data_IF_626453863449
#
_entry.id   IF_626453863449
#
_cell.length_a   1.000
_cell.length_b   1.000
_cell.length_c   1.000
_cell.angle_alpha   90.00
_cell.angle_beta   90.00
_cell.angle_gamma   90.00
#
_symmetry.space_group_name_H-M   'P 1'
#
loop_
_entity.id
_entity.type
_entity.pdbx_description
1 polymer ?
#
# COMPACT_ATOMS: atom_id res chain seq x y z
N UNK A 1 36.45 -4.63 24.47
CA UNK A 1 35.69 -5.05 25.51
C UNK A 1 34.17 -6.15 24.43
N UNK A 2 34.27 -6.75 25.03
CA UNK A 2 33.57 -7.87 24.81
C UNK A 2 32.00 -7.71 25.35
N UNK A 3 31.15 -6.95 24.04
CA UNK A 3 29.88 -6.91 24.41
C UNK A 3 28.87 -8.30 24.29
N UNK A 4 28.20 -8.26 25.11
CA UNK A 4 27.50 -9.60 25.12
C UNK A 4 26.63 -10.16 24.03
N UNK A 5 26.86 -10.52 23.02
CA UNK A 5 25.93 -10.55 21.65
C UNK A 5 25.00 -11.70 22.08
N UNK A 6 24.56 -12.74 23.01
CA UNK A 6 23.88 -13.63 23.21
C UNK A 6 22.32 -12.61 24.52
N UNK A 7 22.31 -11.37 24.84
CA UNK A 7 21.81 -10.84 24.96
C UNK A 7 20.88 -10.22 23.99
N UNK A 8 21.50 -9.77 22.82
CA UNK A 8 20.80 -8.85 21.59
C UNK A 8 19.56 -10.05 20.97
N UNK A 9 20.46 -11.47 20.84
CA UNK A 9 19.92 -12.54 20.45
C UNK A 9 18.57 -12.95 21.12
N UNK A 10 18.28 -12.39 22.21
CA UNK A 10 16.95 -13.41 23.18
C UNK A 10 16.34 -12.11 23.38
N UNK A 11 16.68 -10.59 22.58
CA UNK A 11 15.26 -9.73 22.76
C UNK A 11 14.69 -9.89 21.36
N UNK A 12 15.23 -10.81 20.26
CA UNK A 12 14.44 -11.33 19.02
C UNK A 12 13.60 -11.87 19.33
N UNK A 13 13.61 -13.17 20.56
CA UNK A 13 12.53 -14.24 20.63
C UNK A 13 11.30 -13.53 21.61
N UNK A 14 11.29 -12.75 22.19
CA UNK A 14 10.36 -11.88 23.13
C UNK A 14 9.03 -11.21 22.20
N UNK A 15 9.84 -10.26 21.08
CA UNK A 15 8.72 -9.73 20.45
C UNK A 15 8.03 -10.32 19.32
N UNK A 16 7.88 -12.05 19.38
CA UNK A 16 7.31 -12.58 18.65
C UNK A 16 5.78 -13.26 19.23
N UNK A 17 5.10 -12.43 20.28
CA UNK A 17 3.92 -13.08 21.24
C UNK A 17 3.10 -11.88 20.75
N UNK A 18 2.90 -11.30 19.51
CA UNK A 18 1.76 -11.15 19.63
C UNK A 18 0.37 -11.48 18.88
N UNK A 19 -0.64 -11.86 19.43
CA UNK A 19 -1.78 -12.74 19.03
C UNK A 19 -2.61 -11.76 17.96
N UNK A 20 -2.40 -13.05 16.89
CA UNK A 20 -3.57 -12.30 15.47
C UNK A 20 -4.82 -11.60 16.46
N UNK A 21 -5.06 -10.48 16.00
CA UNK A 21 -6.21 -9.91 16.46
C UNK A 21 -7.45 -9.64 15.37
N UNK A 22 -7.93 -10.68 15.52
CA UNK A 22 -9.37 -10.95 14.57
C UNK A 22 -10.37 -10.47 15.28
N UNK A 23 -10.71 -9.61 14.60
CA UNK A 23 -12.08 -8.56 15.25
C UNK A 23 -13.40 -8.62 13.98
N UNK A 24 -14.38 -9.22 14.34
CA UNK A 24 -16.04 -9.28 14.21
C UNK A 24 -16.75 -7.84 14.39
N UNK A 25 -16.93 -7.18 13.28
CA UNK A 25 -17.61 -6.31 12.62
C UNK A 25 -18.98 -6.06 13.42
N UNK A 26 -19.35 -4.96 14.25
CA UNK A 26 -20.86 -4.65 14.62
C UNK A 26 -20.92 -3.26 13.76
N UNK A 27 -22.13 -3.23 12.60
CA UNK A 27 -22.57 -1.86 11.61
C UNK A 27 -23.11 -0.76 12.71
N UNK A 28 -23.87 -1.12 13.78
CA UNK A 28 -24.60 0.02 14.56
C UNK A 28 -24.42 1.27 15.60
N UNK A 29 -23.81 2.15 14.21
CA UNK A 29 -23.64 3.47 15.05
C UNK A 29 -23.60 5.01 14.66
N UNK A 30 -24.95 6.18 14.79
CA UNK A 30 -25.41 6.93 14.19
C UNK A 30 -24.45 8.13 14.29
N UNK A 31 -24.59 8.97 13.04
CA UNK A 31 -23.89 10.11 13.20
C UNK A 31 -24.01 11.16 14.02
N UNK A 32 -23.42 12.24 14.20
CA UNK A 32 -23.54 13.42 14.25
C UNK A 32 -23.19 14.42 13.52
N UNK A 33 -24.12 15.46 13.26
CA UNK A 33 -24.07 16.24 12.41
C UNK A 33 -22.33 17.34 12.73
N UNK A 34 -21.74 17.94 12.01
CA UNK A 34 -20.48 19.18 11.85
C UNK A 34 -20.70 20.02 10.12
N UNK A 35 -20.80 20.75 10.95
CA UNK A 35 -20.92 22.56 10.15
C UNK A 35 -19.41 23.07 9.52
N UNK A 36 -19.59 22.97 8.17
CA UNK A 36 -18.49 23.43 7.38
C UNK A 36 -17.76 24.98 6.96
N UNK A 37 -16.91 25.29 7.62
CA UNK A 37 -16.60 26.47 6.94
C UNK A 37 -14.77 26.29 7.71
N UNK A 38 -14.49 26.21 6.56
CA UNK A 38 -12.65 26.72 6.56
C UNK A 38 -12.06 26.64 4.89
N UNK A 39 -11.69 27.57 4.44
CA UNK A 39 -11.14 27.86 3.29
C UNK A 39 -9.70 27.45 3.30
N UNK A 40 -9.35 26.66 2.74
CA UNK A 40 -7.67 26.38 2.13
C UNK A 40 -7.17 26.23 0.74
N UNK A 41 -6.42 26.87 0.19
CA UNK A 41 -5.81 27.47 -0.98
C UNK A 41 -5.45 26.65 -1.92
N UNK A 42 -6.12 26.44 -3.39
CA UNK A 42 -5.56 25.53 -4.26
C UNK A 42 -4.47 25.72 -4.57
N UNK A 43 -3.65 24.26 -4.81
CA UNK A 43 -2.35 24.19 -5.73
C UNK A 43 -3.30 23.15 -6.95
N UNK A 44 -2.23 23.98 -8.03
CA UNK A 44 -3.06 24.01 -9.63
C UNK A 44 -2.64 22.57 -9.92
N UNK A 45 -3.16 21.83 -10.29
CA UNK A 45 -2.66 20.59 -11.04
C UNK A 45 -2.99 20.58 -12.14
N UNK A 46 -2.09 19.94 -13.41
CA UNK A 46 -1.64 20.21 -15.02
C UNK A 46 -3.01 19.87 -15.26
N UNK A 47 -2.82 20.33 -16.17
CA UNK A 47 -4.31 20.41 -17.51
C UNK A 47 -3.97 19.35 -18.55
N UNK A 48 -4.09 18.07 -18.72
CA UNK A 48 -4.52 16.55 -19.37
C UNK A 48 -5.33 16.12 -19.17
N UNK A 49 -6.15 15.82 -18.31
CA UNK A 49 -7.37 15.20 -18.53
C UNK A 49 -8.76 15.90 -18.89
N UNK A 50 -8.20 15.60 -20.40
CA UNK A 50 -9.58 16.04 -21.26
C UNK A 50 -10.65 15.01 -20.88
N UNK A 51 -12.14 15.56 -20.09
CA UNK A 51 -13.01 15.08 -20.60
C UNK A 51 -13.90 13.90 -21.08
N UNK A 52 -13.12 12.45 -21.31
CA UNK A 52 -14.19 11.40 -21.08
C UNK A 52 -15.50 11.36 -19.86
N UNK A 53 -16.51 11.73 -19.99
CA UNK A 53 -17.38 11.10 -19.00
C UNK A 53 -17.03 9.87 -18.10
N UNK A 54 -16.55 9.50 -17.75
CA UNK A 54 -16.12 7.87 -17.21
C UNK A 54 -17.50 7.56 -16.40
N UNK A 55 -18.79 7.84 -17.50
CA UNK A 55 -19.73 6.72 -16.51
C UNK A 55 -19.26 5.19 -16.52
N UNK A 56 -19.90 4.74 -15.88
CA UNK A 56 -19.78 2.93 -15.41
C UNK A 56 -20.84 2.73 -16.37
N UNK A 57 -19.81 1.46 -16.66
CA UNK A 57 -20.96 0.78 -17.36
C UNK A 57 -22.03 0.15 -16.12
N UNK A 58 -23.30 0.34 -16.40
CA UNK A 58 -24.43 -0.31 -15.57
C UNK A 58 -24.70 -1.38 -15.95
N UNK A 59 -24.20 -2.01 -16.60
CA UNK A 59 -24.52 -3.34 -16.93
C UNK A 59 -23.44 -4.38 -16.17
N UNK A 60 -24.51 -4.81 -15.81
CA UNK A 60 -23.38 -6.43 -14.54
C UNK A 60 -22.71 -7.26 -15.46
N UNK A 61 -21.74 -7.15 -15.12
CA UNK A 61 -20.94 -8.40 -15.37
C UNK A 61 -21.40 -9.88 -16.18
N UNK A 62 -21.30 -10.16 -16.93
CA UNK A 62 -21.95 -11.50 -17.57
C UNK A 62 -20.84 -12.58 -16.96
N UNK A 63 -22.26 -13.45 -16.15
CA UNK A 63 -21.60 -14.94 -15.26
C UNK A 63 -20.61 -15.71 -16.86
N UNK A 64 -21.30 -15.60 -17.69
CA UNK A 64 -20.76 -16.71 -18.92
C UNK A 64 -19.82 -16.18 -19.58
N UNK A 65 -18.96 -14.87 -19.63
CA UNK A 65 -18.17 -14.12 -19.66
C UNK A 65 -16.45 -14.43 -18.43
N UNK A 66 -16.70 -14.22 -17.40
CA UNK A 66 -15.94 -14.47 -16.64
C UNK A 66 -16.36 -15.48 -15.77
N UNK A 67 -17.36 -16.46 -15.75
CA UNK A 67 -16.93 -18.38 -15.43
C UNK A 67 -15.73 -18.76 -15.65
N UNK A 68 -14.85 -18.48 -17.01
CA UNK A 68 -13.76 -19.26 -17.39
C UNK A 68 -12.61 -18.58 -16.08
N UNK A 69 -12.66 -17.29 -15.39
CA UNK A 69 -11.68 -16.98 -14.49
C UNK A 69 -11.84 -16.81 -12.98
N UNK A 70 -12.97 -16.73 -12.86
CA UNK A 70 -13.99 -16.45 -11.11
C UNK A 70 -15.05 -17.83 -11.18
N UNK A 71 -15.04 -18.08 -10.23
CA UNK A 71 -16.45 -18.37 -8.93
C UNK A 71 -17.84 -17.47 -9.44
N UNK A 72 -18.84 -18.04 -9.19
CA UNK A 72 -20.35 -17.28 -9.29
C UNK A 72 -20.07 -16.77 -8.02
N UNK A 73 -19.72 -16.72 -7.19
CA UNK A 73 -19.42 -16.03 -5.77
C UNK A 73 -18.56 -14.62 -6.04
N UNK A 74 -17.23 -14.82 -6.66
CA UNK A 74 -16.30 -13.93 -7.00
C UNK A 74 -16.68 -13.17 -8.12
N UNK A 75 -17.77 -13.55 -8.48
CA UNK A 75 -18.25 -13.04 -9.71
C UNK A 75 -19.38 -11.35 -9.40
N UNK A 76 -20.37 -12.35 -8.57
CA UNK A 76 -21.15 -11.94 -7.65
C UNK A 76 -20.99 -10.69 -6.23
N UNK A 77 -19.26 -10.55 -6.12
CA UNK A 77 -18.94 -9.88 -5.26
C UNK A 77 -17.96 -8.61 -6.42
N UNK A 78 -17.84 -8.89 -7.46
CA UNK A 78 -17.64 -7.63 -8.83
C UNK A 78 -18.60 -7.23 -8.87
N UNK A 79 -20.02 -7.51 -9.41
CA UNK A 79 -20.87 -6.81 -9.76
C UNK A 79 -21.60 -6.54 -7.98
N UNK A 80 -21.45 -6.48 -6.75
CA UNK A 80 -21.55 -5.91 -6.19
C UNK A 80 -20.86 -4.35 -5.66
N UNK A 81 -19.79 -4.61 -6.09
CA UNK A 81 -19.08 -3.47 -6.22
C UNK A 81 -18.77 -2.49 -7.22
N UNK A 82 -19.00 -2.75 -8.59
CA UNK A 82 -19.53 -1.70 -9.65
C UNK A 82 -20.79 -1.36 -9.32
N UNK A 83 -21.75 -2.03 -8.94
CA UNK A 83 -23.23 -1.43 -8.57
C UNK A 83 -22.52 -0.49 -7.93
N UNK A 84 -22.04 -0.52 -6.39
CA UNK A 84 -21.39 0.64 -5.45
C UNK A 84 -20.83 1.91 -5.80
N UNK A 85 -19.62 1.43 -7.02
CA UNK A 85 -19.22 2.80 -7.40
C UNK A 85 -19.82 3.67 -8.73
N UNK A 86 -20.90 2.68 -9.35
CA UNK A 86 -21.85 3.49 -10.22
C UNK A 86 -22.68 4.00 -9.54
N UNK A 87 -23.38 3.71 -8.02
CA UNK A 87 -23.79 4.69 -7.60
C UNK A 87 -23.47 5.55 -6.99
N UNK A 88 -22.18 5.81 -6.89
CA UNK A 88 -21.47 6.64 -6.40
C UNK A 88 -21.15 7.82 -7.28
N UNK A 89 -21.32 7.41 -8.80
CA UNK A 89 -21.00 8.02 -10.15
C UNK A 89 -22.37 8.58 -10.60
N UNK A 90 -23.35 7.95 -10.18
CA UNK A 90 -24.65 8.49 -11.15
C UNK A 90 -25.95 9.29 -9.98
N UNK A 91 -25.20 8.92 -8.88
CA UNK A 91 -26.11 10.17 -7.81
C UNK A 91 -25.51 11.48 -8.03
N UNK A 92 -25.11 12.01 -8.86
CA UNK A 92 -25.12 13.57 -8.72
C UNK A 92 -24.42 14.59 -7.30
N UNK A 93 -24.69 13.98 -6.25
CA UNK A 93 -24.20 14.27 -5.21
C UNK A 93 -22.78 14.12 -4.92
N UNK A 94 -21.86 15.23 -5.22
CA UNK A 94 -20.67 14.94 -4.16
C UNK A 94 -20.47 14.04 -3.26
N UNK A 95 -19.45 12.65 -3.39
CA UNK A 95 -19.12 11.62 -2.58
C UNK A 95 -18.78 12.16 -1.16
N UNK A 96 -19.38 11.93 -0.27
CA UNK A 96 -18.07 11.81 1.34
C UNK A 96 -17.06 11.05 1.47
N UNK A 97 -16.46 11.83 2.37
CA UNK A 97 -15.15 11.18 2.45
C UNK A 97 -15.53 9.73 2.62
N UNK A 98 -16.48 9.30 3.74
CA UNK A 98 -16.92 7.94 4.14
C UNK A 98 -17.01 7.17 2.72
N UNK A 99 -17.74 7.39 1.87
CA UNK A 99 -18.45 6.65 0.26
C UNK A 99 -17.39 6.76 -0.37
N UNK A 100 -16.17 7.42 -0.31
CA UNK A 100 -15.17 7.33 -0.90
C UNK A 100 -13.89 6.14 -0.31
N UNK A 101 -13.84 6.07 1.20
CA UNK A 101 -13.05 5.20 1.88
C UNK A 101 -14.04 3.66 2.20
N UNK A 102 -15.34 3.58 2.17
CA UNK A 102 -15.99 2.52 1.65
C UNK A 102 -15.69 1.96 0.37
N UNK A 103 -15.67 2.72 -0.25
CA UNK A 103 -15.67 2.60 -1.93
C UNK A 103 -13.83 2.03 -2.10
N UNK A 104 -12.92 2.19 -1.11
CA UNK A 104 -11.83 1.66 -0.95
C UNK A 104 -11.30 0.43 -0.79
N UNK A 105 -12.13 0.18 0.67
CA UNK A 105 -12.27 -0.88 1.68
C UNK A 105 -12.88 -1.81 0.45
N UNK A 106 -13.93 -2.01 0.27
CA UNK A 106 -14.81 -2.74 -1.10
C UNK A 106 -13.98 -3.25 -1.90
N UNK A 107 -12.87 -2.14 -2.54
CA UNK A 107 -12.06 -2.58 -3.75
C UNK A 107 -10.86 -3.65 -3.21
N UNK A 108 -10.36 -3.01 -2.24
CA UNK A 108 -9.15 -4.17 -1.14
C UNK A 108 -10.09 -5.25 -0.87
N UNK A 109 -11.13 -5.31 -0.69
CA UNK A 109 -11.83 -6.90 0.10
C UNK A 109 -12.00 -8.12 -1.58
N UNK A 110 -12.02 -7.13 -2.34
CA UNK A 110 -12.52 -7.63 -3.71
C UNK A 110 -11.02 -7.74 -4.60
N UNK A 111 -10.35 -7.03 -4.23
CA UNK A 111 -8.76 -8.22 -4.59
C UNK A 111 -8.45 -8.58 -3.57
N UNK A 112 -8.34 -8.43 -2.53
CA UNK A 112 -8.12 -9.79 -1.81
C UNK A 112 -9.08 -11.18 -2.51
N UNK A 113 -10.19 -10.80 -2.28
CA UNK A 113 -11.00 -11.82 -2.81
C UNK A 113 -10.73 -13.02 -4.19
N UNK A 114 -10.53 -11.98 -4.79
CA UNK A 114 -9.82 -12.48 -6.50
C UNK A 114 -8.55 -13.08 -6.11
N UNK A 115 -7.79 -12.57 -5.50
CA UNK A 115 -6.38 -13.21 -5.09
C UNK A 115 -6.50 -14.70 -4.65
N UNK A 116 -7.10 -15.42 -3.68
CA UNK A 116 -7.55 -16.42 -3.35
C UNK A 116 -7.26 -17.50 -3.82
N UNK A 117 -8.33 -17.22 -5.13
CA UNK A 117 -8.53 -18.71 -5.49
C UNK A 117 -8.54 -18.51 -7.15
N UNK A 118 -7.98 -17.56 -7.43
CA UNK A 118 -6.70 -17.38 -9.05
C UNK A 118 -5.33 -19.00 -8.93
N UNK A 119 -5.90 -20.12 -9.56
CA UNK A 119 -5.22 -21.28 -9.53
C UNK A 119 -3.87 -20.92 -10.39
N UNK A 120 -2.94 -21.12 -10.28
CA UNK A 120 -1.73 -20.47 -11.06
C UNK A 120 -1.79 -20.97 -12.91
N UNK A 121 -2.44 -20.47 -13.45
CA UNK A 121 -2.82 -20.33 -15.04
C UNK A 121 -2.25 -18.73 -15.66
N UNK A 122 -1.17 -18.97 -16.19
CA UNK A 122 -0.56 -18.17 -16.82
C UNK A 122 -1.48 -17.59 -17.60
N UNK A 123 -1.81 -16.41 -17.65
CA UNK A 123 -2.75 -15.28 -18.22
C UNK A 123 -1.74 -14.94 -19.41
N UNK A 124 -2.56 -15.16 -20.33
CA UNK A 124 -1.64 -14.43 -21.75
C UNK A 124 -1.57 -12.88 -21.58
N UNK A 125 -0.81 -11.90 -22.17
CA UNK A 125 -1.04 -10.88 -22.42
C UNK A 125 -2.61 -10.25 -22.66
N UNK A 126 -2.84 -11.49 -24.05
CA UNK A 126 -4.22 -10.96 -24.65
C UNK A 126 -5.51 -11.35 -23.60
N UNK A 127 -5.49 -11.77 -22.45
CA UNK A 127 -6.52 -12.24 -21.49
C UNK A 127 -5.97 -10.68 -20.48
N UNK A 128 -5.36 -10.02 -20.29
CA UNK A 128 -4.50 -9.02 -19.11
C UNK A 128 -5.29 -8.00 -20.18
N UNK A 129 -4.88 -7.83 -21.24
CA UNK A 129 -5.29 -6.75 -21.87
C UNK A 129 -7.14 -6.59 -22.23
N UNK A 130 -7.78 -7.68 -22.56
CA UNK A 130 -9.19 -7.72 -22.54
C UNK A 130 -9.60 -7.70 -21.44
N UNK A 131 -9.22 -7.74 -19.59
CA UNK A 131 -9.43 -7.53 -18.68
C UNK A 131 -9.17 -5.57 -18.40
N UNK A 132 -8.63 -5.14 -19.25
CA UNK A 132 -8.21 -3.54 -19.56
C UNK A 132 -9.11 -3.09 -20.38
N UNK A 133 -9.63 -3.65 -21.54
CA UNK A 133 -9.69 -2.74 -22.18
C UNK A 133 -11.53 -3.38 -23.09
N UNK A 134 -11.95 -4.58 -22.25
CA UNK A 134 -13.21 -4.92 -22.80
C UNK A 134 -14.31 -4.83 -21.94
N UNK A 135 -15.57 -5.19 -22.11
CA UNK A 135 -16.70 -5.82 -20.92
C UNK A 135 -16.44 -6.36 -19.91
N UNK A 136 -14.99 -7.22 -19.73
CA UNK A 136 -14.42 -7.96 -18.85
C UNK A 136 -13.81 -7.53 -17.77
N UNK A 137 -13.58 -6.45 -18.28
CA UNK A 137 -12.61 -4.90 -16.92
C UNK A 137 -13.76 -5.09 -15.56
N UNK A 138 -13.17 -5.47 -14.27
CA UNK A 138 -14.07 -5.07 -13.16
C UNK A 138 -13.73 -3.31 -12.62
N UNK A 139 -14.50 -2.43 -13.12
CA UNK A 139 -14.26 -1.13 -13.39
C UNK A 139 -14.05 -0.94 -11.83
N UNK A 140 -13.04 0.32 -11.50
CA UNK A 140 -12.47 1.06 -9.81
C UNK A 140 -11.57 0.06 -9.92
N UNK A 141 -11.20 -1.27 -10.54
CA UNK A 141 -9.78 -1.97 -10.20
C UNK A 141 -8.84 -2.18 -11.72
N UNK A 142 -7.25 -2.29 -11.26
CA UNK A 142 -6.33 -2.50 -12.37
C UNK A 142 -5.96 -3.33 -12.60
N UNK A 143 -6.26 -4.42 -13.51
CA UNK A 143 -5.99 -5.58 -13.90
C UNK A 143 -4.14 -6.10 -13.99
N UNK A 144 -2.89 -6.33 -13.49
CA UNK A 144 -1.85 -6.69 -13.53
C UNK A 144 -1.58 -7.92 -13.49
N UNK A 145 -0.11 -7.97 -13.55
CA UNK A 145 0.30 -9.47 -14.14
C UNK A 145 1.40 -9.91 -12.25
N UNK A 146 1.85 -10.25 -11.70
CA UNK A 146 2.88 -10.40 -10.94
C UNK A 146 3.96 -11.89 -11.08
N UNK A 147 4.99 -11.78 -11.02
CA UNK A 147 6.14 -13.02 -11.27
C UNK A 147 6.20 -12.89 -12.75
N UNK A 148 6.85 -12.39 -13.83
CA UNK A 148 6.48 -12.81 -15.47
C UNK A 148 5.43 -12.97 -15.58
N UNK A 149 4.64 -12.61 -15.09
CA UNK A 149 3.19 -12.75 -15.44
C UNK A 149 2.14 -14.50 -15.17
N UNK A 150 3.32 -15.08 -13.90
CA UNK A 150 2.86 -16.49 -13.90
C UNK A 150 1.10 -16.56 -13.24
N UNK A 151 1.01 -15.01 -12.13
CA UNK A 151 0.03 -14.75 -11.67
C UNK A 151 -0.78 -13.97 -12.07
N UNK A 152 -2.29 -13.37 -12.32
CA UNK A 152 -2.73 -12.13 -13.04
C UNK A 152 -2.67 -11.41 -10.93
N UNK A 153 -2.97 -10.35 -11.09
CA UNK A 153 -3.23 -9.20 -10.05
C UNK A 153 -4.35 -8.38 -9.91
N UNK A 154 -4.91 -7.94 -9.01
CA UNK A 154 -5.92 -7.41 -9.03
C UNK A 154 -5.22 -5.67 -8.49
N UNK A 155 -5.51 -5.03 -8.53
CA UNK A 155 -5.48 -3.23 -7.28
C UNK A 155 -6.55 -2.71 -7.59
N UNK A 156 -6.97 -1.81 -6.77
CA UNK A 156 -7.71 -0.80 -7.13
C UNK A 156 -7.02 0.21 -7.91
N UNK A 157 -7.86 0.59 -8.43
CA UNK A 157 -7.44 2.26 -9.89
C UNK A 157 -7.41 3.23 -8.94
N UNK A 158 -6.31 3.71 -8.50
CA UNK A 158 -5.86 4.71 -7.50
C UNK A 158 -6.20 5.65 -8.22
N UNK A 159 -6.06 6.25 -9.73
CA UNK A 159 -6.40 7.01 -10.36
C UNK A 159 -7.29 7.80 -10.42
N UNK A 160 -8.46 6.51 -10.49
CA UNK A 160 -10.00 6.61 -10.08
C UNK A 160 -10.46 7.20 -8.77
N UNK A 161 -10.31 6.22 -7.84
CA UNK A 161 -10.29 6.91 -6.52
C UNK A 161 -9.69 8.01 -5.64
N UNK A 162 -8.72 8.75 -6.63
CA UNK A 162 -8.52 9.77 -6.55
C UNK A 162 -9.11 10.66 -7.25
N UNK A 163 -9.59 10.69 -8.65
CA UNK A 163 -10.33 11.28 -9.26
C UNK A 163 -12.06 11.49 -8.71
N UNK A 164 -12.21 10.36 -7.86
CA UNK A 164 -13.37 10.49 -6.68
C UNK A 164 -13.47 10.73 -5.82
N UNK A 165 -12.25 11.03 -5.05
CA UNK A 165 -11.78 11.70 -3.60
C UNK A 165 -11.72 13.31 -3.53
N UNK A 166 -11.49 13.59 -4.93
CA UNK A 166 -11.11 15.27 -5.44
C UNK A 166 -12.51 16.08 -5.81
N UNK A 167 -13.75 15.03 -5.90
CA UNK A 167 -14.80 15.58 -5.76
C UNK A 167 -15.13 16.08 -4.35
N UNK A 168 -14.98 15.07 -3.19
CA UNK A 168 -15.26 15.27 -1.98
C UNK A 168 -14.85 16.89 -1.20
N UNK A 169 -15.67 17.46 -0.07
CA UNK A 169 -15.32 18.52 0.34
C UNK A 169 -14.33 18.74 1.42
N UNK A 170 -13.57 17.31 1.59
CA UNK A 170 -12.24 17.78 2.63
C UNK A 170 -11.32 17.44 1.64
N UNK A 171 -10.12 16.86 1.77
CA UNK A 171 -8.62 16.96 1.67
C UNK A 171 -7.80 15.26 2.62
N UNK A 172 -8.88 14.92 3.37
CA UNK A 172 -8.49 13.86 3.99
C UNK A 172 -8.10 12.69 3.04
N UNK A 173 -9.21 12.42 2.43
CA UNK A 173 -8.86 11.52 1.34
C UNK A 173 -8.47 11.37 0.21
N UNK A 174 -7.91 13.17 -0.38
CA UNK A 174 -6.90 12.84 -1.51
C UNK A 174 -5.48 13.21 -0.74
N UNK A 175 -5.34 13.61 0.02
CA UNK A 175 -3.70 13.27 0.99
C UNK A 175 -3.54 11.92 1.31
N UNK A 176 -4.80 11.18 2.11
CA UNK A 176 -4.50 9.80 1.71
C UNK A 176 -4.29 8.88 0.53
N UNK A 177 -4.55 9.16 -0.71
CA UNK A 177 -4.51 8.62 -1.91
C UNK A 177 -3.32 9.25 -2.44
N UNK A 178 -2.40 10.68 -2.02
CA UNK A 178 -1.48 10.81 -2.27
C UNK A 178 -0.16 10.08 -1.47
N UNK A 179 -0.72 9.79 -0.11
CA UNK A 179 0.75 8.74 0.77
C UNK A 179 0.61 7.81 0.37
N UNK A 180 0.13 7.28 -0.11
CA UNK A 180 -0.42 5.86 -0.44
C UNK A 180 0.29 5.86 -2.22
N UNK A 181 -0.02 6.82 -2.96
CA UNK A 181 0.82 7.11 -4.66
C UNK A 181 2.36 6.92 -3.74
N UNK A 182 2.35 7.73 -3.01
CA UNK A 182 3.64 7.63 -2.12
C UNK A 182 4.43 6.86 -2.12
N UNK A 183 4.01 5.94 -1.41
CA UNK A 183 4.32 4.70 -0.88
C UNK A 183 4.55 3.38 -2.04
N UNK A 184 4.13 3.40 -3.30
CA UNK A 184 4.09 3.07 -4.14
C UNK A 184 5.15 3.47 -5.05
N UNK A 185 4.85 5.04 -5.37
CA UNK A 185 6.09 4.98 -5.87
C UNK A 185 7.37 5.25 -5.64
N UNK A 186 7.28 5.13 -4.52
CA UNK A 186 8.85 5.03 -3.71
C UNK A 186 9.29 3.91 -3.85
N UNK A 187 8.29 2.70 -4.27
CA UNK A 187 8.56 1.69 -4.29
C UNK A 187 8.44 0.60 -5.95
N UNK A 188 8.55 1.79 -6.77
CA UNK A 188 8.82 1.24 -7.93
C UNK A 188 9.97 2.37 -8.51
N UNK A 189 10.58 2.06 -9.33
CA UNK A 189 11.87 2.57 -10.13
C UNK A 189 11.35 1.70 -11.74
N UNK A 190 10.42 2.06 -12.45
CA UNK A 190 10.09 1.80 -13.96
C UNK A 190 9.17 2.61 -14.43
N UNK A 191 9.36 2.98 -15.30
CA UNK A 191 9.18 4.43 -16.22
C UNK A 191 7.38 4.14 -17.03
N UNK A 192 6.34 4.40 -15.95
CA UNK A 192 5.69 4.59 -16.55
C UNK A 192 4.24 3.56 -16.87
N UNK A 193 4.41 2.13 -16.05
CA UNK A 193 3.34 1.53 -15.79
C UNK A 193 3.18 0.85 -14.63
N UNK A 194 1.97 1.24 -14.02
CA UNK A 194 1.29 1.13 -12.69
C UNK A 194 1.51 -0.37 -12.88
N UNK A 195 2.46 -0.77 -11.50
CA UNK A 195 2.33 -2.19 -11.20
C UNK A 195 1.79 -1.81 -9.61
N UNK A 196 1.13 -3.13 -9.21
CA UNK A 196 1.10 -3.50 -7.58
C UNK A 196 1.64 -3.63 -6.33
N UNK A 197 2.87 -3.37 -6.77
CA UNK A 197 4.15 -4.16 -5.87
C UNK A 197 5.22 -3.61 -5.86
N UNK A 198 5.33 -2.99 -4.32
CA UNK A 198 6.53 -2.66 -4.15
C UNK A 198 7.89 -2.97 -3.78
N UNK A 199 9.07 -2.67 -4.81
CA UNK A 199 10.06 -3.03 -4.91
C UNK A 199 10.79 -3.26 -3.65
N UNK A 200 10.82 -1.97 -2.94
CA UNK A 200 11.13 -1.66 -1.24
C UNK A 200 10.83 -2.48 -0.24
N UNK A 201 9.56 -2.88 -0.18
CA UNK A 201 9.39 -3.73 0.88
C UNK A 201 8.84 -5.31 0.60
N UNK A 202 8.62 -5.86 -0.82
CA UNK A 202 8.28 -6.84 -1.03
C UNK A 202 9.29 -8.01 -1.15
N UNK A 203 10.27 -7.49 -1.47
CA UNK A 203 11.30 -8.22 -2.32
C UNK A 203 10.76 -9.23 -3.94
N UNK A 204 10.12 -8.79 -4.44
CA UNK A 204 9.53 -9.02 -5.75
C UNK A 204 10.73 -9.19 -6.61
N UNK A 205 10.95 -10.35 -6.66
CA UNK A 205 11.03 -11.13 -8.03
C UNK A 205 12.15 -12.32 -7.52
N UNK A 206 11.64 -13.60 -8.23
CA UNK A 206 12.22 -14.47 -8.50
C UNK A 206 14.09 -14.38 -8.57
N UNK A 207 14.32 -13.26 -8.93
CA UNK A 207 15.89 -12.67 -9.23
C UNK A 207 16.61 -12.04 -7.64
N UNK A 208 15.94 -11.96 -6.41
CA UNK A 208 16.46 -11.28 -5.25
C UNK A 208 16.57 -9.48 -5.27
N UNK A 209 16.80 -9.17 -4.45
CA UNK A 209 16.28 -7.74 -4.08
C UNK A 209 16.86 -7.34 -2.58
N UNK A 210 17.38 -5.91 -2.54
CA UNK A 210 18.41 -5.64 -1.33
C UNK A 210 17.25 -4.44 -1.04
N UNK A 211 17.59 -3.99 0.31
CA UNK A 211 16.83 -2.80 1.12
C UNK A 211 17.20 -1.85 0.91
N UNK A 212 16.54 -0.93 -0.02
CA UNK A 212 16.97 0.71 -0.24
C UNK A 212 17.17 1.54 0.93
N UNK A 213 17.70 0.75 2.47
CA UNK A 213 17.53 1.18 3.61
C UNK A 213 19.22 2.20 3.19
N UNK A 214 19.51 3.60 3.52
CA UNK A 214 20.31 4.40 3.19
C UNK A 214 19.93 5.13 2.14
N UNK A 215 18.46 5.33 1.34
CA UNK A 215 18.43 6.31 0.18
C UNK A 215 17.59 7.36 0.63
N UNK A 216 17.09 7.36 2.49
CA UNK A 216 16.28 8.33 2.83
C UNK A 216 14.63 8.12 1.94
N UNK A 217 14.32 7.35 1.39
CA UNK A 217 12.92 6.72 1.15
C UNK A 217 12.00 6.39 2.89
N UNK A 218 12.79 5.75 3.49
CA UNK A 218 11.78 5.04 4.19
C UNK A 218 11.63 6.39 5.64
N UNK A 219 12.86 7.25 6.12
CA UNK A 219 12.44 8.18 6.09
C UNK A 219 11.10 9.09 5.76
N UNK A 220 11.03 9.53 4.66
CA UNK A 220 10.47 10.39 3.57
C UNK A 220 8.93 9.67 4.33
N UNK A 221 8.63 8.69 4.25
CA UNK A 221 7.74 7.99 3.71
C UNK A 221 7.12 7.65 5.48
N UNK A 222 8.01 7.58 6.16
CA UNK A 222 7.48 7.54 7.80
C UNK A 222 6.79 9.37 8.24
N UNK A 223 7.75 10.14 7.57
CA UNK A 223 7.38 11.22 8.01
C UNK A 223 5.83 11.86 7.49
N UNK A 224 5.97 11.39 5.91
CA UNK A 224 3.98 11.79 5.56
C UNK A 224 3.14 10.87 6.12
N UNK A 225 3.38 9.61 6.60
CA UNK A 225 2.40 9.14 7.52
C UNK A 225 2.25 9.53 8.69
N UNK A 226 2.99 10.07 9.20
CA UNK A 226 2.91 11.03 10.98
C UNK A 226 2.48 12.35 10.46
N UNK A 227 2.87 13.15 8.93
CA UNK A 227 1.56 14.37 9.09
C UNK A 227 0.49 13.82 8.53
N UNK A 228 0.42 13.00 8.31
CA UNK A 228 -1.49 12.65 7.65
C UNK A 228 -1.79 12.39 8.78
N UNK A 229 -1.53 11.52 9.96
CA UNK A 229 -1.89 11.12 10.86
C UNK A 229 -2.25 12.67 12.02
N UNK A 230 -1.61 13.47 11.98
CA UNK A 230 -1.63 14.60 12.91
C UNK A 230 -2.59 15.75 12.18
N UNK A 231 -2.48 15.76 10.71
CA UNK A 231 -3.20 16.57 9.95
C UNK A 231 -4.14 16.15 9.81
N UNK A 232 -5.29 15.12 9.83
CA UNK A 232 -6.62 14.23 9.71
C UNK A 232 -6.74 13.56 11.22
N UNK A 233 -6.09 13.97 12.35
CA UNK A 233 -6.46 13.56 13.75
C UNK A 233 -7.74 13.46 14.31
N UNK A 234 -8.35 14.54 13.98
CA UNK A 234 -10.34 14.69 14.07
C UNK A 234 -10.81 13.35 13.36
N UNK A 235 -10.49 13.32 11.58
CA UNK A 235 -11.25 12.36 10.85
C UNK A 235 -10.70 10.60 11.62
N UNK A 236 -9.51 10.36 11.94
CA UNK A 236 -9.39 9.48 12.52
C UNK A 236 -9.55 8.59 13.65
N UNK A 237 -9.33 9.82 14.63
CA UNK A 237 -10.04 9.86 15.84
C UNK A 237 -12.00 9.15 16.57
N UNK A 238 -12.48 9.84 15.56
CA UNK A 238 -14.05 9.58 14.77
C UNK A 238 -14.38 7.96 14.69
N UNK A 239 -13.46 7.83 13.87
CA UNK A 239 -13.60 6.52 13.21
C UNK A 239 -12.13 5.49 13.28
N UNK A 240 -11.75 4.96 14.19
CA UNK A 240 -10.36 4.00 14.27
C UNK A 240 -10.29 2.88 14.02
N UNK A 241 -11.67 2.67 13.11
CA UNK A 241 -11.63 1.19 12.27
C UNK A 241 -11.68 1.55 10.83
N UNK A 242 -12.05 2.75 10.22
CA UNK A 242 -11.88 2.64 8.87
C UNK A 242 -10.68 1.93 8.14
N UNK A 243 -11.19 2.31 6.98
CA UNK A 243 -10.26 1.68 5.90
C UNK A 243 -8.97 2.32 6.11
N UNK A 244 -9.19 3.77 6.20
CA UNK A 244 -7.98 4.60 6.09
C UNK A 244 -6.98 4.63 7.08
N UNK A 245 -7.97 4.45 8.18
CA UNK A 245 -6.86 4.45 9.80
C UNK A 245 -6.39 3.01 9.25
N UNK A 246 -6.73 1.89 9.71
CA UNK A 246 -6.19 0.61 9.45
C UNK A 246 -5.04 0.77 8.17
N UNK A 247 -5.36 0.78 7.37
CA UNK A 247 -4.08 1.21 6.11
C UNK A 247 -3.19 2.25 6.04
N UNK A 248 -3.59 3.31 6.67
CA UNK A 248 -2.12 4.33 7.39
C UNK A 248 -1.15 3.09 8.46
N UNK A 249 -1.85 2.68 9.00
CA UNK A 249 -0.89 1.74 10.52
C UNK A 249 -0.63 0.69 9.97
N UNK A 250 -1.16 0.20 8.11
CA UNK A 250 -0.27 -0.89 7.54
C UNK A 250 0.51 -0.29 7.07
N UNK A 251 0.86 1.14 6.27
CA UNK A 251 1.97 1.34 5.64
C UNK A 251 3.23 1.54 6.64
N UNK A 252 2.49 2.21 7.67
CA UNK A 252 3.99 2.47 8.76
C UNK A 252 4.30 1.06 9.13
N UNK A 253 3.45 0.17 9.31
CA UNK A 253 4.08 -1.09 9.93
C UNK A 253 5.14 -1.80 8.99
N UNK A 254 4.67 -2.00 8.01
CA UNK A 254 5.21 -2.59 6.42
C UNK A 254 6.49 -1.70 6.33
N UNK A 255 6.92 -0.18 6.44
CA UNK A 255 7.94 0.35 6.28
C UNK A 255 8.90 0.57 7.43
N UNK A 256 8.30 0.35 8.58
CA UNK A 256 9.44 -0.28 9.86
C UNK A 256 9.58 -1.66 9.69
N UNK A 257 9.03 -2.34 8.91
CA UNK A 257 9.27 -3.84 8.98
C UNK A 257 10.28 -4.21 8.32
N UNK A 258 10.84 -3.73 7.15
CA UNK A 258 11.15 -3.54 6.04
C UNK A 258 12.28 -3.51 6.81
N UNK A 259 12.65 -1.90 7.49
CA UNK A 259 13.85 -1.61 8.05
C UNK A 259 14.36 -2.36 9.33
N UNK A 260 13.72 -3.10 9.98
CA UNK A 260 14.00 -3.75 10.86
C UNK A 260 14.50 -5.14 10.84
N UNK A 261 13.60 -5.86 9.76
CA UNK A 261 13.57 -7.35 9.28
C UNK A 261 14.05 -7.40 8.04
N UNK A 262 14.05 -6.91 6.58
CA UNK A 262 14.24 -6.94 5.47
C UNK A 262 15.91 -7.01 4.93
N UNK A 263 16.20 -8.24 5.10
CA UNK A 263 17.81 -8.20 4.12
C UNK A 263 18.71 -8.30 4.77
N UNK A 264 19.90 -9.81 4.38
CA UNK A 264 21.37 -9.33 4.75
C UNK A 264 21.48 -9.13 3.64
N UNK A 265 20.92 -8.27 2.66
CA UNK A 265 21.61 -7.01 1.63
C UNK A 265 20.82 -6.06 1.40
N UNK A 266 21.91 -5.01 1.35
CA UNK A 266 21.80 -3.56 1.36
C UNK A 266 22.11 -3.11 0.12
N UNK A 267 21.56 -1.82 -0.71
CA UNK A 267 21.75 -1.61 -2.17
C UNK A 267 22.86 -0.39 -1.59
N UNK A 268 22.70 0.12 -0.49
CA UNK A 268 23.42 1.11 0.31
C UNK A 268 24.80 1.33 1.34
N UNK A 269 25.57 1.85 1.25
CA UNK A 269 26.78 1.03 2.20
C UNK A 269 26.24 1.73 3.73
N UNK A 270 26.51 0.96 4.37
CA UNK A 270 26.89 0.79 5.51
C UNK A 270 26.51 2.81 6.13
N UNK A 271 27.34 3.36 5.87
CA UNK A 271 27.17 4.71 6.57
C UNK A 271 26.14 5.70 6.17
N UNK A 272 25.63 5.42 4.86
CA UNK A 272 24.09 5.51 4.39
C UNK A 272 23.02 5.42 5.09
N UNK A 273 23.47 3.78 5.17
CA UNK A 273 22.18 3.23 6.47
C UNK A 273 22.01 4.07 8.00
N UNK A 274 23.21 3.85 8.35
CA UNK A 274 23.41 4.38 9.60
C UNK A 274 23.09 5.95 9.71
N UNK A 275 23.01 6.73 9.20
CA UNK A 275 22.84 8.25 8.76
C UNK A 275 21.31 7.93 8.68
N UNK A 276 20.59 7.48 7.71
CA UNK A 276 18.70 7.10 7.88
C UNK A 276 18.46 7.31 9.33
N UNK A 277 18.68 5.73 9.76
CA UNK A 277 18.25 5.19 10.75
C UNK A 277 18.34 6.13 12.19
N UNK A 278 19.27 7.29 11.74
CA UNK A 278 19.71 7.92 12.93
C UNK A 278 18.80 8.89 13.09
N UNK A 279 18.44 10.02 11.36
CA UNK A 279 17.70 10.36 11.38
C UNK A 279 15.92 10.10 11.59
N UNK A 280 15.70 9.17 11.47
CA UNK A 280 14.16 8.73 12.02
C UNK A 280 14.17 8.02 13.66
N UNK A 281 15.18 7.67 13.88
CA UNK A 281 15.66 7.90 15.45
C UNK A 281 15.11 8.90 16.46
N UNK A 282 16.16 10.30 15.53
CA UNK A 282 15.53 11.46 15.81
C UNK A 282 14.13 12.14 15.23
N UNK A 283 13.84 11.81 14.34
CA UNK A 283 12.34 12.78 13.65
C UNK A 283 11.27 12.08 13.34
N UNK A 284 11.35 10.25 13.53
CA UNK A 284 10.10 10.05 13.92
C UNK A 284 9.20 9.75 15.03
N UNK A 285 7.80 9.64 15.40
CA UNK A 285 7.93 9.34 16.86
C UNK A 285 7.32 8.11 17.05
N UNK A 286 8.60 7.58 17.25
CA UNK A 286 8.51 6.02 17.70
C UNK A 286 8.27 5.17 19.12
N UNK A 287 7.28 4.49 19.12
CA UNK A 287 6.79 3.58 20.65
C UNK A 287 8.21 3.08 21.20
N UNK A 288 8.50 3.27 21.96
CA UNK A 288 9.77 2.54 23.24
C UNK A 288 10.14 0.82 22.39
N UNK A 289 9.23 0.39 21.66
CA UNK A 289 9.79 -0.09 21.54
C UNK A 289 10.44 -0.36 20.00
N UNK A 290 9.70 -0.20 19.30
CA UNK A 290 10.23 0.36 17.59
C UNK A 290 11.39 1.11 17.59
N UNK A 291 11.36 1.86 18.46
CA UNK A 291 13.06 3.03 19.20
C UNK A 291 13.94 2.11 19.36
N UNK A 292 13.60 0.92 20.60
CA UNK A 292 15.01 -0.19 21.26
C UNK A 292 15.06 -0.67 19.87
N UNK A 293 14.00 -1.25 18.76
CA UNK A 293 14.51 -2.19 17.60
C UNK A 293 15.23 -1.69 16.94
N UNK A 294 15.16 -0.03 16.15
CA UNK A 294 15.83 0.59 15.26
C UNK A 294 17.39 0.63 16.03
N UNK A 295 17.32 1.37 17.52
CA UNK A 295 18.71 1.48 17.91
C UNK A 295 19.29 -0.16 17.92
N UNK A 296 18.84 -0.92 17.90
CA UNK A 296 19.78 -2.30 17.94
C UNK A 296 19.87 -2.69 16.34
N UNK A 297 19.52 -2.56 15.56
CA UNK A 297 19.64 -2.40 13.95
C UNK A 297 20.55 -1.39 13.80
N UNK A 298 20.56 -0.17 14.10
CA UNK A 298 21.78 0.87 13.94
C UNK A 298 22.84 0.35 14.23
N UNK A 299 22.90 -0.36 15.60
CA UNK A 299 24.16 -1.26 16.24
C UNK A 299 24.91 -2.38 15.02
N UNK A 300 24.42 -2.93 14.81
CA UNK A 300 24.31 -4.02 13.62
C UNK A 300 25.22 -3.46 12.58
N UNK A 301 24.57 -2.48 11.73
CA UNK A 301 25.59 -1.62 10.83
C UNK A 301 26.93 -1.27 11.01
N UNK A 302 26.74 -0.42 12.53
CA UNK A 302 27.62 0.06 13.22
C UNK A 302 28.81 -0.89 13.48
N UNK A 303 28.46 -1.54 13.51
CA UNK A 303 29.81 -3.01 14.14
C UNK A 303 30.25 -3.28 12.69
N UNK A 304 29.15 -3.62 11.40
CA UNK A 304 29.10 -4.44 10.73
C UNK A 304 29.36 -5.88 10.78
N UNK A 305 28.17 -6.41 10.73
CA UNK A 305 28.19 -8.03 11.19
C UNK A 305 28.07 -8.88 9.45
N UNK A 306 28.68 -9.26 9.70
CA UNK A 306 29.65 -10.06 8.79
C UNK A 306 28.49 -10.85 7.74
N UNK A 307 27.14 -11.34 8.02
CA UNK A 307 26.45 -11.75 7.00
C UNK A 307 25.68 -10.85 6.57
N UNK A 308 25.86 -9.29 6.51
CA UNK A 308 25.12 -7.85 6.02
C UNK A 308 25.99 -7.77 4.86
N UNK A 309 25.59 -8.02 3.69
CA UNK A 309 26.20 -7.50 2.28
C UNK A 309 25.33 -5.95 2.36
N UNK A 310 26.72 -5.16 2.07
CA UNK A 310 25.75 -3.40 1.48
C UNK A 310 26.48 -3.09 -0.15
N UNK A 311 25.91 -2.35 -0.22
CA UNK A 311 26.49 -1.80 -1.96
C UNK A 311 26.09 -2.96 -2.89
N UNK A 312 24.38 -3.25 -2.79
CA UNK A 312 24.58 -4.50 -3.48
C UNK A 312 23.79 -4.18 -4.78
N UNK A 313 24.63 -2.74 -5.00
CA UNK A 313 23.59 -2.49 -6.64
C UNK A 313 23.86 -3.04 -7.56
N UNK A 314 25.12 -3.79 -7.79
CA UNK A 314 24.93 -4.94 -8.74
C UNK A 314 24.52 -6.36 -8.16
N UNK A 315 23.47 -7.15 -8.90
CA UNK A 315 22.81 -8.18 -7.79
C UNK A 315 23.92 -9.44 -8.34
N UNK A 316 24.43 -9.09 -9.71
CA UNK A 316 25.59 -10.39 -9.67
C UNK A 316 27.13 -10.41 -8.74
N UNK A 317 26.95 -9.50 -8.10
CA UNK A 317 28.09 -9.76 -7.23
C UNK A 317 27.64 -9.32 -5.67
N UNK A 318 26.26 -9.33 -5.07
CA UNK A 318 25.76 -9.79 -3.93
C UNK A 318 25.26 -11.21 -4.01
N UNK A 319 25.94 -11.97 -3.28
CA UNK A 319 25.09 -13.28 -3.34
C UNK A 319 24.09 -13.54 -2.18
N UNK A 320 23.53 -12.44 -1.41
CA UNK A 320 22.42 -12.49 -1.10
C UNK A 320 21.17 -12.15 -1.75
N UNK A 321 21.60 -11.46 -2.91
CA UNK A 321 20.60 -10.86 -4.12
C UNK A 321 19.97 -11.88 -5.19
N UNK A 322 21.03 -13.19 -5.32
CA UNK A 322 20.44 -14.57 -6.25
C UNK A 322 19.60 -15.09 -5.35
N UNK A 323 18.34 -15.46 -5.41
CA UNK A 323 17.82 -16.25 -5.05
C UNK A 323 17.83 -18.05 -5.47
#
# INVERSE_FOLDING_TARGET
MKTNLSALLSLFSIVFSLPAVGFEYNPSATQPDVDPTSTATHLTLSPLLDEQPLNPPLEELSSETLAPFFEDWQIGKANSYQRYLAAIYNNHIKPTPWEVEQLYGQALQLTNTLLIDIQYDIWSDEQLSAFRTTDLGIWGLDPSCIAECTMPSFTPDMAELQAIAAKTPTLADDDFFTLVDAYYDYAYIHQGELSGYPRFFERTWDYGGYSLLGAEHHLALLQQIEAYQHNHADYLLHSPTTHFAQEVQHLRHRVLWDILFISDCSGLEREAIAAELNQILAQVSLSPVERQALQARLVIFEIGHPDIQVNCQDLEQCTCASG
#
